data_IF_799446493970
#
_entry.id   IF_799446493970
#
_cell.length_a   1.000
_cell.length_b   1.000
_cell.length_c   1.000
_cell.angle_alpha   90.00
_cell.angle_beta   90.00
_cell.angle_gamma   90.00
#
_symmetry.space_group_name_H-M   'P 1'
#
loop_
_entity.id
_entity.type
_entity.pdbx_description
1 polymer ?
#
# COMPACT_ATOMS: atom_id res chain seq x y z
N UNK A 1 3.13 -5.10 -11.46
CA UNK A 1 2.53 -4.46 -10.85
C UNK A 1 3.63 -2.82 -10.91
N UNK A 2 3.46 -2.01 -11.12
CA UNK A 2 4.19 -0.93 -11.75
C UNK A 2 4.66 0.59 -10.93
N UNK A 3 3.25 0.23 -9.92
CA UNK A 3 3.36 1.27 -8.64
C UNK A 3 4.17 0.78 -7.82
N UNK A 4 4.00 -0.36 -7.73
CA UNK A 4 4.78 -0.89 -6.11
C UNK A 4 6.26 -0.94 -6.27
N UNK A 5 6.55 -0.44 -7.53
CA UNK A 5 8.34 -0.28 -7.34
C UNK A 5 8.33 1.10 -6.63
N UNK A 6 7.97 2.47 -7.07
CA UNK A 6 7.08 3.53 -6.88
C UNK A 6 7.16 3.91 -5.07
N UNK A 7 6.95 2.67 -4.65
CA UNK A 7 6.68 2.65 -2.91
C UNK A 7 7.80 1.36 -2.23
N UNK A 8 8.27 1.05 -3.12
CA UNK A 8 9.46 0.16 -2.41
C UNK A 8 10.74 0.77 -2.01
N UNK A 9 10.83 2.21 -2.50
CA UNK A 9 12.10 3.04 -2.49
C UNK A 9 12.09 3.05 -0.89
N UNK A 10 10.55 3.28 -0.13
CA UNK A 10 10.67 4.02 1.14
C UNK A 10 10.52 2.66 2.09
N UNK A 11 11.12 1.84 2.00
CA UNK A 11 11.09 0.34 2.72
C UNK A 11 9.82 0.28 3.52
N UNK A 12 8.66 0.41 3.08
CA UNK A 12 7.40 -0.03 3.54
C UNK A 12 6.56 -0.65 3.58
N UNK A 13 6.96 -1.65 2.33
CA UNK A 13 6.51 -3.01 1.81
C UNK A 13 6.40 -3.97 2.42
N UNK A 14 5.54 -4.42 3.09
CA UNK A 14 5.40 -5.48 4.26
C UNK A 14 5.18 -6.88 2.84
N UNK A 15 3.73 -6.72 2.55
CA UNK A 15 2.96 -7.62 1.18
C UNK A 15 2.44 -7.46 0.00
N UNK A 16 1.94 -7.58 -0.48
CA UNK A 16 0.85 -7.67 -1.57
C UNK A 16 0.43 -9.02 -1.87
N UNK A 17 -1.04 -9.38 -1.55
CA UNK A 17 -1.23 -10.68 -2.13
C UNK A 17 -2.57 -10.49 -2.77
N UNK A 18 -3.38 -11.43 -3.23
CA UNK A 18 -4.71 -11.39 -4.25
C UNK A 18 -5.61 -12.99 -3.51
N UNK A 19 -6.88 -12.12 -3.73
CA UNK A 19 -7.45 -13.12 -3.19
C UNK A 19 -7.86 -14.56 -4.11
N UNK A 20 -7.76 -15.27 -3.54
CA UNK A 20 -7.93 -17.13 -4.45
C UNK A 20 -8.54 -17.24 -3.72
N UNK A 21 -9.38 -17.30 -2.41
CA UNK A 21 -10.83 -18.24 -1.92
C UNK A 21 -11.40 -17.14 -0.93
N UNK A 22 -12.31 -16.97 -0.67
CA UNK A 22 -13.04 -15.80 -0.19
C UNK A 22 -13.86 -15.11 -1.23
N UNK A 23 -13.97 -13.38 -0.64
CA UNK A 23 -14.11 -12.98 -1.68
C UNK A 23 -13.34 -12.55 -2.88
N UNK A 24 -13.20 -12.80 -3.49
CA UNK A 24 -12.77 -13.09 -4.95
C UNK A 24 -12.49 -11.46 -5.55
N UNK A 25 -11.53 -11.27 -6.79
CA UNK A 25 -10.87 -10.03 -7.21
C UNK A 25 -10.22 -8.80 -5.97
N UNK A 26 -10.11 -9.34 -4.96
CA UNK A 26 -9.70 -8.63 -3.95
C UNK A 26 -7.94 -8.45 -4.05
N UNK A 27 -7.53 -7.67 -4.21
CA UNK A 27 -6.09 -7.38 -4.06
C UNK A 27 -5.66 -6.59 -2.22
N UNK A 28 -4.64 -7.12 -1.92
CA UNK A 28 -4.32 -6.86 -0.22
C UNK A 28 -3.05 -6.63 -0.36
N UNK A 29 -2.56 -5.06 0.10
CA UNK A 29 -1.51 -4.75 0.32
C UNK A 29 -1.43 -4.29 1.77
N UNK A 30 -0.18 -4.64 2.11
CA UNK A 30 0.61 -4.36 3.72
C UNK A 30 1.04 -3.87 3.91
N UNK A 31 1.56 -2.22 4.47
CA UNK A 31 2.28 -1.22 4.41
C UNK A 31 2.58 -1.01 6.24
N UNK A 32 4.31 -1.12 6.59
CA UNK A 32 4.32 -0.79 7.62
C UNK A 32 5.25 0.69 7.66
N UNK A 33 4.60 1.14 8.62
CA UNK A 33 5.39 2.33 9.55
C UNK A 33 5.78 2.65 10.52
N UNK A 34 6.59 3.90 10.55
CA UNK A 34 6.93 3.95 11.85
C UNK A 34 6.15 4.39 13.18
N UNK A 35 5.21 5.39 12.60
CA UNK A 35 4.58 6.24 12.93
C UNK A 35 3.46 6.86 11.72
N UNK A 36 2.17 7.49 12.07
CA UNK A 36 1.14 7.83 11.09
C UNK A 36 1.89 9.67 10.36
N UNK A 37 2.64 10.12 11.21
CA UNK A 37 3.12 11.36 10.65
C UNK A 37 4.13 10.58 8.87
N UNK A 38 5.20 9.67 9.77
CA UNK A 38 6.19 8.96 8.18
C UNK A 38 5.29 8.73 7.42
N UNK A 39 4.08 7.92 8.08
CA UNK A 39 2.88 7.64 6.81
C UNK A 39 2.72 8.60 5.93
N UNK A 40 2.15 9.45 6.49
CA UNK A 40 1.88 11.07 5.79
C UNK A 40 2.74 11.52 4.64
N UNK A 41 4.36 11.46 5.10
CA UNK A 41 5.23 12.19 4.49
C UNK A 41 5.86 11.36 3.24
N UNK A 42 5.51 9.77 3.59
CA UNK A 42 6.27 8.95 2.83
C UNK A 42 4.88 9.00 1.52
N UNK A 43 3.41 9.06 1.70
CA UNK A 43 2.64 8.99 0.94
C UNK A 43 2.51 10.09 -0.03
N UNK A 44 2.75 11.33 0.38
CA UNK A 44 3.03 12.55 0.51
C UNK A 44 4.67 13.07 -0.86
N UNK A 45 5.29 12.05 -0.63
CA UNK A 45 6.27 12.10 -1.14
C UNK A 45 6.48 11.18 -2.31
N UNK A 46 5.50 10.18 -2.58
CA UNK A 46 5.29 9.47 -3.27
C UNK A 46 4.55 9.98 -4.47
N UNK A 47 3.37 11.25 -4.34
CA UNK A 47 2.99 11.78 -5.19
C UNK A 47 3.32 12.80 -5.95
N UNK A 48 4.70 12.84 -5.91
CA UNK A 48 5.93 14.37 -6.21
C UNK A 48 6.74 12.97 -7.30
N UNK A 49 6.61 11.98 -7.61
CA UNK A 49 7.47 10.94 -7.93
C UNK A 49 7.35 11.14 -9.49
N UNK A 50 7.66 11.17 -10.70
CA UNK A 50 7.25 11.07 -11.58
C UNK A 50 6.84 10.37 -12.48
N UNK A 51 5.67 9.48 -13.15
CA UNK A 51 5.05 8.82 -13.29
C UNK A 51 3.81 8.04 -12.26
N UNK A 52 3.86 8.69 -11.25
CA UNK A 52 3.17 8.18 -10.14
C UNK A 52 1.18 8.63 -10.44
N UNK A 53 1.44 9.79 -10.86
CA UNK A 53 0.16 10.26 -11.81
C UNK A 53 -0.61 10.09 -12.43
N UNK A 54 0.60 8.94 -13.78
CA UNK A 54 -0.15 8.21 -14.71
C UNK A 54 -0.58 6.77 -14.05
N UNK A 55 0.18 6.10 -13.49
CA UNK A 55 -0.18 4.60 -12.92
C UNK A 55 -1.35 5.19 -11.86
N UNK A 56 -1.72 5.88 -11.42
CA UNK A 56 -2.81 6.17 -10.32
C UNK A 56 -4.11 6.48 -11.59
N UNK A 57 -4.04 7.52 -12.50
CA UNK A 57 -4.96 7.50 -14.22
C UNK A 57 -5.12 6.06 -14.39
N UNK A 58 -4.50 5.41 -14.61
CA UNK A 58 -4.90 3.94 -14.89
C UNK A 58 -4.87 2.57 -14.06
N UNK A 59 -5.00 2.96 -12.93
CA UNK A 59 -5.74 2.08 -11.81
C UNK A 59 -6.58 2.07 -11.21
N UNK A 60 -6.85 3.45 -10.89
CA UNK A 60 -8.47 3.92 -10.00
C UNK A 60 -9.62 3.79 -10.87
N UNK A 61 -9.82 3.49 -12.21
CA UNK A 61 -11.53 3.05 -13.07
C UNK A 61 -11.51 2.05 -12.83
N UNK A 62 -10.13 1.08 -12.27
CA UNK A 62 -10.25 -0.47 -12.11
C UNK A 62 -10.61 -1.07 -11.13
N UNK A 63 -10.97 -0.18 -9.94
CA UNK A 63 -11.42 -0.22 -8.62
C UNK A 63 -12.87 0.15 -8.26
N UNK A 64 -13.28 -0.45 -7.52
CA UNK A 64 -14.98 -0.97 -7.38
C UNK A 64 -14.55 -0.33 -6.34
N UNK A 65 -14.05 -0.79 -5.19
CA UNK A 65 -14.26 -0.50 -3.60
C UNK A 65 -12.63 -0.38 -3.33
N UNK A 66 -12.55 0.46 -2.23
CA UNK A 66 -11.44 0.73 -1.61
C UNK A 66 -11.49 0.51 -0.11
N UNK A 67 -11.46 0.18 0.81
CA UNK A 67 -10.48 0.32 1.97
C UNK A 67 -9.82 0.05 2.78
N UNK A 68 -8.93 0.64 3.99
CA UNK A 68 -8.09 0.74 4.68
C UNK A 68 -8.16 0.78 6.14
N UNK A 69 -7.39 0.48 6.88
CA UNK A 69 -7.37 0.18 8.18
C UNK A 69 -6.06 0.25 8.52
N UNK A 70 -5.94 1.04 9.71
CA UNK A 70 -4.78 0.77 10.43
C UNK A 70 -4.78 0.42 11.73
N UNK A 71 -3.68 -0.55 11.99
CA UNK A 71 -3.24 -1.94 13.07
C UNK A 71 -2.19 -1.56 13.46
N UNK A 72 -2.13 -1.89 15.20
CA UNK A 72 -1.04 -1.53 15.79
C UNK A 72 -1.02 -3.57 16.14
N UNK A 73 0.55 -3.50 16.03
CA UNK A 73 1.05 -5.03 15.75
C UNK A 73 0.96 -5.38 17.57
N UNK A 74 0.74 -6.88 18.11
CA UNK A 74 0.67 -6.98 19.19
C UNK A 74 1.89 -7.58 19.63
N UNK A 75 2.26 -7.43 20.94
CA UNK A 75 4.14 -7.44 21.60
C UNK A 75 4.25 -8.78 20.63
N UNK A 76 3.63 -9.96 20.66
CA UNK A 76 3.66 -11.10 20.33
C UNK A 76 3.85 -11.46 18.62
N UNK A 77 3.49 -10.48 18.21
CA UNK A 77 3.68 -9.72 16.57
C UNK A 77 5.50 -10.03 16.32
N UNK A 78 5.91 -11.21 15.10
CA UNK A 78 6.95 -11.41 14.39
C UNK A 78 7.48 -10.25 13.85
N UNK A 79 6.18 -9.39 13.54
CA UNK A 79 6.13 -7.99 12.52
C UNK A 79 6.25 -6.88 13.68
N UNK A 80 7.57 -6.57 14.61
CA UNK A 80 7.87 -5.55 14.73
C UNK A 80 8.26 -4.32 14.28
#
# INVERSE_FOLDING_TARGET
>A
ARAIRFRQDSNEAVGGFFSQIGQLYMVHHLWAYKDLQTREDIRNAAWHKPGWDELVYYTVPLIQEMESRIMIPLKISPLQ
#
